data_IF_038544199072
#
_entry.id   IF_038544199072
#
_cell.length_a   1.000
_cell.length_b   1.000
_cell.length_c   1.000
_cell.angle_alpha   90.00
_cell.angle_beta   90.00
_cell.angle_gamma   90.00
#
_symmetry.space_group_name_H-M   'P 1'
#
loop_
_entity.id
_entity.type
_entity.pdbx_description
1 polymer ?
#
# COMPACT_ATOMS: atom_id res chain seq x y z
N UNK A 1 18.63 49.91 -6.26
CA UNK A 1 17.22 49.27 -5.38
C UNK A 1 16.01 48.70 -6.58
N UNK A 2 16.10 48.58 -7.84
CA UNK A 2 15.28 48.03 -8.66
C UNK A 2 15.78 46.02 -8.59
N UNK A 3 16.57 46.24 -8.87
CA UNK A 3 17.77 44.80 -8.65
C UNK A 3 17.26 43.90 -7.65
N UNK A 4 17.80 44.59 -6.32
CA UNK A 4 17.43 44.17 -5.10
C UNK A 4 15.53 44.02 -4.86
N UNK A 5 15.11 44.73 -5.07
CA UNK A 5 13.40 44.68 -4.94
C UNK A 5 12.72 43.51 -5.78
N UNK A 6 13.33 43.02 -7.37
CA UNK A 6 13.28 41.74 -7.97
C UNK A 6 13.98 40.71 -7.63
N UNK A 7 14.81 40.48 -7.30
CA UNK A 7 16.08 39.53 -6.46
C UNK A 7 15.69 38.80 -5.61
N UNK A 8 15.08 39.71 -4.45
CA UNK A 8 14.56 38.76 -3.29
C UNK A 8 13.42 38.28 -3.50
N UNK A 9 12.61 38.76 -4.29
CA UNK A 9 11.08 37.68 -4.24
C UNK A 9 11.52 36.50 -5.11
N UNK A 10 12.29 36.66 -6.18
CA UNK A 10 12.37 35.46 -6.69
C UNK A 10 13.42 34.40 -6.01
N UNK A 11 14.25 34.56 -5.00
CA UNK A 11 15.08 34.15 -4.31
C UNK A 11 14.40 33.40 -3.04
N UNK A 12 12.97 33.89 -3.00
CA UNK A 12 12.49 33.47 -1.75
C UNK A 12 11.62 32.06 -2.16
N UNK A 13 11.06 32.23 -3.37
CA UNK A 13 10.41 31.61 -4.19
C UNK A 13 11.30 30.46 -4.59
N UNK A 14 12.40 30.67 -4.70
CA UNK A 14 13.15 29.41 -4.96
C UNK A 14 13.77 28.43 -3.72
N UNK A 15 13.58 29.32 -2.66
CA UNK A 15 14.08 28.80 -1.16
C UNK A 15 12.69 28.08 -0.56
N UNK A 16 11.22 28.57 -1.02
CA UNK A 16 10.49 27.64 -0.85
C UNK A 16 9.99 26.36 -1.40
N UNK A 17 10.86 26.93 -2.76
CA UNK A 17 10.80 25.17 -3.29
C UNK A 17 11.52 24.47 -3.59
N UNK A 18 12.49 24.89 -2.99
CA UNK A 18 13.30 23.77 -2.41
C UNK A 18 13.15 22.92 -0.82
N UNK A 19 12.44 24.00 0.11
CA UNK A 19 11.66 23.52 1.15
C UNK A 19 10.73 22.50 0.77
N UNK A 20 10.12 22.92 0.15
CA UNK A 20 8.39 21.80 -0.55
C UNK A 20 9.48 20.83 -0.76
N UNK A 21 9.89 20.70 -2.31
CA UNK A 21 10.85 19.48 -2.38
C UNK A 21 11.38 18.59 -1.48
N UNK A 22 12.25 19.06 -0.59
CA UNK A 22 12.80 18.53 0.59
C UNK A 22 11.89 18.24 1.50
N UNK A 23 10.74 18.38 1.88
CA UNK A 23 9.67 17.85 2.58
C UNK A 23 8.95 16.82 2.00
N UNK A 24 8.47 16.76 0.78
CA UNK A 24 7.96 15.92 -0.33
C UNK A 24 8.80 14.39 -0.46
N UNK A 25 9.89 15.01 -0.46
CA UNK A 25 11.13 13.66 -0.73
C UNK A 25 10.74 12.97 1.10
N UNK A 26 11.33 13.84 2.03
CA UNK A 26 11.54 12.86 2.90
C UNK A 26 10.38 11.93 3.09
N UNK A 27 8.81 12.60 3.20
CA UNK A 27 8.27 11.96 3.31
C UNK A 27 7.88 10.71 2.58
N UNK A 28 7.99 10.79 1.02
CA UNK A 28 8.16 9.92 0.28
C UNK A 28 9.74 8.41 0.75
N UNK A 29 10.24 8.93 1.25
CA UNK A 29 11.72 8.16 1.69
C UNK A 29 11.21 7.45 2.34
N UNK A 30 10.67 7.84 3.75
CA UNK A 30 9.74 7.32 4.90
C UNK A 30 8.95 6.24 4.67
N UNK A 31 7.36 6.72 3.96
CA UNK A 31 7.17 5.56 3.35
C UNK A 31 7.23 4.42 2.41
N UNK A 32 8.37 4.88 1.44
CA UNK A 32 9.29 3.99 0.98
C UNK A 32 9.80 2.68 1.68
N UNK A 33 10.67 3.63 2.39
CA UNK A 33 11.43 2.30 3.62
C UNK A 33 10.73 1.58 4.63
N UNK A 34 9.60 2.31 4.70
CA UNK A 34 8.61 1.35 6.11
C UNK A 34 7.87 0.20 4.33
N UNK A 35 7.57 0.54 3.21
CA UNK A 35 7.16 -0.40 2.05
C UNK A 35 7.69 -1.25 2.11
N UNK A 36 9.25 -0.99 1.51
CA UNK A 36 10.60 -2.09 1.49
C UNK A 36 10.82 -3.34 2.84
N UNK A 37 10.59 -2.21 3.98
CA UNK A 37 10.19 -3.72 5.12
C UNK A 37 9.57 -4.59 5.26
N UNK A 38 8.45 -3.93 5.18
CA UNK A 38 7.09 -5.15 5.34
C UNK A 38 7.36 -5.59 3.85
N UNK A 39 7.59 -5.63 3.20
CA UNK A 39 7.70 -6.50 1.19
C UNK A 39 8.68 -7.31 1.65
N UNK A 40 10.23 -6.96 2.30
CA UNK A 40 11.14 -7.62 3.12
C UNK A 40 10.82 -8.72 3.69
N UNK A 41 9.72 -8.11 4.95
CA UNK A 41 9.26 -9.61 6.24
C UNK A 41 7.97 -10.07 4.83
N UNK A 42 7.53 -9.97 4.40
CA UNK A 42 6.16 -10.75 3.85
C UNK A 42 6.68 -11.90 2.66
N UNK A 43 8.04 -11.34 2.41
CA UNK A 43 8.59 -12.26 1.23
C UNK A 43 9.04 -13.69 2.09
N UNK A 44 8.76 -13.52 3.58
CA UNK A 44 9.81 -14.90 4.31
C UNK A 44 8.16 -15.79 4.61
N UNK A 45 7.01 -15.30 4.42
CA UNK A 45 5.55 -15.58 4.66
C UNK A 45 4.80 -16.54 3.91
N UNK A 46 4.00 -16.91 4.05
CA UNK A 46 3.09 -18.30 3.43
C UNK A 46 1.82 -17.43 3.00
N UNK A 47 1.74 -16.61 1.98
CA UNK A 47 0.41 -16.03 1.78
C UNK A 47 -0.97 -17.34 1.75
N UNK A 48 -0.71 -18.27 1.33
CA UNK A 48 -1.77 -19.73 1.26
C UNK A 48 -1.87 -20.20 2.63
N UNK A 49 -1.11 -20.78 3.56
CA UNK A 49 -1.37 -20.72 4.96
C UNK A 49 -1.76 -19.88 6.04
N UNK A 50 -1.41 -18.99 6.11
CA UNK A 50 -1.27 -17.98 6.83
C UNK A 50 -2.25 -16.67 6.40
N UNK A 51 -3.01 -16.40 5.63
CA UNK A 51 -4.16 -15.55 5.26
C UNK A 51 -5.73 -16.37 6.01
N UNK A 52 -5.77 -17.25 6.25
CA UNK A 52 -7.08 -17.57 7.11
C UNK A 52 -7.10 -17.17 8.73
N UNK A 53 -6.23 -17.38 8.85
CA UNK A 53 -6.55 -16.93 11.08
C UNK A 53 -6.42 -15.77 11.16
N UNK A 54 -7.43 -15.11 11.89
CA UNK A 54 -7.04 -13.53 12.16
C UNK A 54 -5.86 -13.51 13.70
N UNK A 55 -5.75 -12.36 13.94
CA UNK A 55 -5.08 -11.45 15.17
C UNK A 55 -5.54 -12.60 16.20
N UNK A 56 -4.53 -13.17 17.00
CA UNK A 56 -4.56 -14.30 17.81
C UNK A 56 -6.14 -13.96 18.69
N UNK A 57 -6.78 -14.69 18.21
CA UNK A 57 -8.37 -15.03 18.48
C UNK A 57 -8.28 -16.19 19.25
N UNK A 58 -7.68 -16.18 20.28
CA UNK A 58 -8.10 -17.64 20.82
C UNK A 58 -9.50 -18.43 20.73
N UNK A 59 -10.19 -17.60 20.30
CA UNK A 59 -11.32 -17.65 19.88
C UNK A 59 -12.11 -17.79 18.27
N UNK A 60 -11.82 -18.69 17.03
CA UNK A 60 -11.70 -18.69 15.76
C UNK A 60 -12.91 -17.23 15.30
N UNK A 61 -13.59 -17.65 16.20
CA UNK A 61 -15.31 -17.18 15.19
C UNK A 61 -15.34 -15.55 15.78
N UNK A 62 -13.82 -15.27 16.42
CA UNK A 62 -13.59 -13.39 16.36
C UNK A 62 -13.39 -12.59 15.47
N UNK A 63 -13.89 -11.82 14.65
CA UNK A 63 -13.61 -10.95 13.15
C UNK A 63 -12.09 -10.34 13.32
N UNK A 64 -11.34 -10.04 12.82
CA UNK A 64 -10.65 -9.04 12.46
C UNK A 64 -11.42 -7.63 13.13
N UNK A 65 -10.97 -6.96 14.05
CA UNK A 65 -11.30 -5.68 14.40
C UNK A 65 -11.66 -4.48 13.60
N UNK A 66 -12.36 -3.79 13.36
CA UNK A 66 -12.37 -2.32 12.32
C UNK A 66 -11.54 -1.38 12.75
N UNK A 67 -10.07 -1.97 11.84
CA UNK A 67 -9.28 -0.76 12.03
C UNK A 67 -9.45 1.17 12.07
N UNK A 68 -10.72 1.01 10.87
CA UNK A 68 -11.00 2.72 10.80
C UNK A 68 -11.91 2.74 12.02
N UNK A 69 -12.20 2.20 13.14
CA UNK A 69 -13.03 2.62 14.29
C UNK A 69 -11.69 2.82 15.23
N UNK A 70 -10.51 2.68 15.15
CA UNK A 70 -9.54 3.32 16.07
C UNK A 70 -8.90 4.55 15.95
N UNK A 71 -8.34 4.24 16.97
CA UNK A 71 -7.45 6.02 16.62
C UNK A 71 -6.09 5.00 16.37
N UNK A 72 -4.70 6.32 15.82
CA UNK A 72 -3.55 5.74 15.34
C UNK A 72 -2.72 5.14 16.73
N UNK A 73 -3.07 5.51 17.73
CA UNK A 73 -2.37 4.58 18.94
C UNK A 73 -2.89 3.12 19.35
N UNK A 74 -4.21 3.05 18.89
CA UNK A 74 -5.17 1.54 19.17
C UNK A 74 -4.27 0.86 18.29
N UNK A 75 -4.57 1.32 16.90
CA UNK A 75 -3.48 0.64 15.32
C UNK A 75 -2.43 0.30 16.00
N UNK A 76 -1.52 1.45 16.45
CA UNK A 76 0.05 0.79 16.92
C UNK A 76 0.29 -0.04 17.73
N UNK A 77 -0.74 -0.05 18.56
CA UNK A 77 -0.72 -0.79 19.98
C UNK A 77 -1.21 -2.08 19.67
N UNK A 78 -2.44 -2.08 18.78
CA UNK A 78 -2.59 -3.67 18.23
C UNK A 78 -1.35 -3.96 17.64
N UNK A 79 -0.81 -3.64 16.34
CA UNK A 79 0.43 -4.14 16.15
C UNK A 79 1.81 -4.31 16.47
N UNK A 80 1.94 -3.86 18.06
CA UNK A 80 2.93 -4.35 18.80
C UNK A 80 2.65 -5.70 19.86
N UNK A 81 2.02 -5.15 20.09
CA UNK A 81 1.33 -6.25 21.13
C UNK A 81 0.25 -7.47 20.95
N UNK A 82 -0.17 -7.46 19.56
CA UNK A 82 -0.64 -8.24 18.86
C UNK A 82 -0.16 -9.38 18.21
N UNK A 83 -0.42 -10.72 18.94
CA UNK A 83 0.01 -12.17 18.20
C UNK A 83 -1.04 -12.32 16.82
N UNK A 84 -0.64 -12.11 15.46
CA UNK A 84 -0.83 -12.40 14.57
C UNK A 84 -0.88 -13.50 13.84
N UNK A 85 -0.95 -14.31 13.27
CA UNK A 85 -0.53 -15.41 12.42
C UNK A 85 -1.07 -14.85 10.87
N UNK A 86 -1.95 -13.97 10.41
CA UNK A 86 -2.56 -13.45 9.76
C UNK A 86 -1.35 -12.74 8.24
N UNK A 87 -0.96 -13.25 7.18
CA UNK A 87 -0.13 -12.81 5.89
C UNK A 87 -0.13 -11.22 6.05
N UNK A 88 -1.01 -10.97 5.63
CA UNK A 88 -1.49 -9.85 5.32
C UNK A 88 -1.40 -8.42 6.46
N UNK A 89 -2.20 -9.07 7.55
CA UNK A 89 -2.00 -7.81 8.96
C UNK A 89 -0.34 -7.71 9.56
N UNK A 90 -0.07 -8.81 9.61
CA UNK A 90 1.78 -8.94 9.69
C UNK A 90 2.45 -7.64 8.76
N UNK A 91 2.00 -8.35 7.45
CA UNK A 91 3.03 -7.40 6.67
C UNK A 91 2.37 -5.57 6.41
N UNK A 92 0.88 -5.47 7.15
CA UNK A 92 0.50 -4.28 7.28
C UNK A 92 1.21 -3.80 8.51
N UNK A 93 0.95 -4.20 9.47
CA UNK A 93 1.47 -3.96 10.68
C UNK A 93 3.03 -3.00 10.59
N UNK A 94 3.74 -4.31 10.32
CA UNK A 94 5.25 -3.92 9.88
C UNK A 94 5.43 -2.64 9.33
N UNK A 95 4.73 -2.42 8.21
CA UNK A 95 4.39 -1.03 7.40
C UNK A 95 4.49 0.13 8.41
N UNK A 96 2.99 -0.21 9.21
CA UNK A 96 2.34 0.96 10.01
C UNK A 96 3.38 1.43 10.99
N UNK A 97 4.22 0.41 11.66
CA UNK A 97 5.29 0.50 12.57
C UNK A 97 6.46 1.37 12.05
N UNK A 98 6.44 1.33 10.86
CA UNK A 98 7.65 2.02 10.52
C UNK A 98 7.47 3.59 10.14
N UNK A 99 6.13 3.87 10.18
CA UNK A 99 5.55 5.04 9.58
C UNK A 99 5.24 5.62 10.79
N UNK A 100 5.93 6.57 10.83
CA UNK A 100 5.47 8.06 12.33
C UNK A 100 4.29 7.92 12.30
N UNK A 101 3.51 7.74 14.26
CA UNK A 101 2.59 8.02 14.70
C UNK A 101 1.53 9.38 13.73
N UNK A 102 0.66 8.91 13.26
CA UNK A 102 -0.89 9.51 12.71
C UNK A 102 -0.47 10.64 11.76
N UNK A 103 0.92 10.00 10.89
CA UNK A 103 1.58 10.31 9.49
C UNK A 103 -0.10 9.80 8.25
N UNK A 104 -0.33 8.34 8.63
CA UNK A 104 -1.34 7.71 8.09
C UNK A 104 -3.20 8.07 8.30
N UNK A 105 -3.81 8.53 7.07
CA UNK A 105 -5.14 9.28 7.56
C UNK A 105 -6.16 8.52 7.16
N UNK A 106 -6.73 7.70 7.10
CA UNK A 106 -7.77 6.86 6.55
C UNK A 106 -9.04 7.43 6.47
N UNK A 107 -9.39 8.68 6.78
CA UNK A 107 -10.30 9.49 7.21
C UNK A 107 -10.54 10.49 6.01
N UNK A 108 -9.45 10.72 5.35
CA UNK A 108 -9.35 11.32 4.32
C UNK A 108 -9.83 10.59 2.93
N UNK A 109 -9.95 9.28 3.12
CA UNK A 109 -10.16 8.42 1.57
C UNK A 109 -8.86 8.58 1.09
N UNK A 110 -7.77 8.75 1.53
CA UNK A 110 -6.80 8.88 0.35
C UNK A 110 -5.82 8.12 0.76
N UNK A 111 -5.24 7.54 2.35
CA UNK A 111 -4.85 7.09 2.63
C UNK A 111 -4.21 5.19 2.58
N UNK A 112 -3.55 4.67 2.43
CA UNK A 112 -3.78 3.02 2.72
C UNK A 112 -2.83 2.35 2.71
N UNK A 113 -2.64 1.39 2.86
CA UNK A 113 -1.78 0.19 2.85
C UNK A 113 -2.26 -1.22 2.14
N UNK A 114 -1.52 -1.01 1.02
CA UNK A 114 -1.92 -2.39 -0.02
C UNK A 114 -1.04 -3.36 -0.03
N UNK A 115 -0.99 -4.72 -0.38
CA UNK A 115 -0.34 -5.78 -0.09
C UNK A 115 -1.12 -6.91 -1.45
N UNK A 116 -0.56 -7.18 -1.89
CA UNK A 116 -0.81 -7.95 -3.53
C UNK A 116 0.45 -8.61 -3.68
N UNK A 117 -0.26 -10.38 -3.70
CA UNK A 117 0.79 -11.43 -4.03
C UNK A 117 0.49 -11.95 -5.19
N UNK A 118 1.67 -12.05 -5.57
CA UNK A 118 1.67 -12.35 -7.93
C UNK A 118 2.70 -13.89 -7.67
N UNK A 119 1.38 -14.44 -8.06
CA UNK A 119 2.57 -15.73 -8.59
C UNK A 119 3.01 -15.87 -10.07
N UNK A 120 3.96 -16.52 -10.95
CA UNK A 120 4.22 -16.47 -11.91
C UNK A 120 5.08 -17.90 -12.31
N UNK A 121 4.69 -18.28 -13.52
CA UNK A 121 5.59 -19.45 -14.15
C UNK A 121 5.88 -19.15 -15.57
N UNK A 122 6.92 -19.82 -15.89
CA UNK A 122 7.25 -19.58 -17.67
C UNK A 122 6.59 -18.10 -18.08
N UNK A 123 6.74 -17.10 -16.97
CA UNK A 123 6.85 -15.73 -17.70
C UNK A 123 5.08 -15.03 -17.31
N UNK A 124 4.71 -15.85 -17.13
CA UNK A 124 2.78 -15.69 -16.94
C UNK A 124 2.16 -15.70 -15.59
N UNK A 125 1.73 -15.01 -15.22
CA UNK A 125 1.03 -14.55 -14.01
C UNK A 125 0.21 -16.02 -14.00
N UNK A 126 -0.01 -16.65 -12.87
CA UNK A 126 -0.90 -17.88 -13.10
C UNK A 126 -1.79 -17.43 -11.88
N UNK A 127 -1.44 -16.73 -10.82
CA UNK A 127 -2.81 -17.30 -9.24
C UNK A 127 -2.31 -15.86 -8.94
N UNK A 128 -3.19 -14.49 -8.49
CA UNK A 128 -3.27 -13.84 -7.70
C UNK A 128 -3.47 -14.04 -6.18
N UNK A 129 -3.36 -13.27 -4.77
CA UNK A 129 -3.41 -13.35 -3.94
C UNK A 129 -4.01 -12.32 -3.19
N UNK A 130 -4.84 -12.05 -2.44
CA UNK A 130 -5.99 -12.78 -1.07
C UNK A 130 -6.41 -13.95 -2.61
N UNK A 131 -6.61 -15.03 -2.14
CA UNK A 131 -8.18 -15.54 -2.68
C UNK A 131 -9.46 -15.83 -2.13
N UNK A 132 -10.42 -15.88 -2.74
CA UNK A 132 -12.01 -15.37 -1.69
C UNK A 132 -11.78 -16.38 -1.05
N UNK A 133 -11.19 -17.43 -0.51
CA UNK A 133 -10.87 -18.69 0.38
C UNK A 133 -10.36 -18.19 1.52
N UNK A 134 -9.76 -16.91 1.27
CA UNK A 134 -8.69 -16.70 2.36
C UNK A 134 -9.42 -15.63 3.24
N UNK A 135 -10.56 -15.17 3.08
CA UNK A 135 -11.19 -13.79 3.85
C UNK A 135 -12.24 -15.08 4.64
N UNK A 136 -11.72 -14.38 5.82
CA UNK A 136 -12.48 -15.21 6.91
C UNK A 136 -14.09 -14.72 7.17
N UNK A 137 -15.25 -16.00 7.44
CA UNK A 137 -16.51 -15.65 7.26
C UNK A 137 -17.07 -14.59 7.52
N UNK A 138 -16.44 -14.04 9.08
CA UNK A 138 -16.82 -12.96 10.07
C UNK A 138 -15.97 -11.22 9.13
N UNK A 139 -15.14 -11.64 8.82
CA UNK A 139 -14.27 -10.83 8.07
C UNK A 139 -14.82 -9.78 7.79
N UNK A 140 -14.94 -8.06 7.87
CA UNK A 140 -15.53 -7.22 6.94
C UNK A 140 -14.94 -7.01 5.62
N UNK A 141 -15.66 -7.16 4.63
CA UNK A 141 -15.58 -6.98 3.22
C UNK A 141 -14.30 -5.98 3.04
N UNK A 142 -14.35 -5.02 3.30
CA UNK A 142 -13.20 -4.21 2.80
C UNK A 142 -11.91 -4.39 3.26
N UNK A 143 -11.32 -5.40 3.77
CA UNK A 143 -10.15 -5.46 3.46
C UNK A 143 -9.41 -6.57 2.03
N UNK A 144 -10.24 -6.97 1.36
CA UNK A 144 -10.82 -7.81 0.58
C UNK A 144 -11.23 -6.63 -1.14
N UNK A 145 -10.02 -6.45 -1.94
CA UNK A 145 -10.29 -5.59 -3.04
C UNK A 145 -10.02 -6.20 -4.24
N UNK A 146 -11.36 -6.31 -5.30
CA UNK A 146 -11.54 -6.60 -6.27
C UNK A 146 -12.26 -6.10 -7.21
N UNK A 147 -13.31 -6.54 -8.12
CA UNK A 147 -13.85 -6.27 -9.24
C UNK A 147 -14.16 -4.87 -9.01
N UNK A 148 -15.15 -4.49 -8.04
CA UNK A 148 -15.87 -3.23 -7.54
C UNK A 148 -15.28 -1.87 -7.63
N UNK A 149 -13.95 -2.03 -7.51
CA UNK A 149 -13.26 -0.97 -6.98
C UNK A 149 -12.39 0.56 -7.99
N UNK A 150 -13.25 0.53 -8.72
CA UNK A 150 -13.73 1.83 -10.20
C UNK A 150 -12.86 1.87 -11.28
N UNK A 151 -12.84 3.52 -11.73
CA UNK A 151 -12.41 3.52 -12.74
C UNK A 151 -10.70 3.42 -12.72
N UNK A 152 -10.07 3.19 -11.90
CA UNK A 152 -8.68 3.63 -11.50
C UNK A 152 -8.16 1.89 -12.28
N UNK A 153 -8.12 1.02 -12.40
CA UNK A 153 -7.64 -0.29 -13.31
C UNK A 153 -9.08 -0.63 -14.09
N UNK A 154 -9.20 0.10 -15.22
CA UNK A 154 -10.21 -0.37 -16.32
C UNK A 154 -10.03 -2.30 -16.82
N UNK A 155 -9.23 -2.30 -16.16
CA UNK A 155 -9.09 -4.06 -16.34
C UNK A 155 -9.09 -4.93 -15.23
N UNK A 156 -9.82 -4.36 -14.20
CA UNK A 156 -10.41 -4.82 -13.26
C UNK A 156 -11.91 -4.69 -13.76
N UNK A 157 -12.20 -5.75 -13.96
CA UNK A 157 -13.68 -5.96 -14.25
C UNK A 157 -14.77 -7.13 -13.66
N UNK A 158 -15.71 -7.11 -13.44
CA UNK A 158 -16.86 -8.19 -12.91
C UNK A 158 -16.73 -9.68 -13.08
N UNK A 159 -15.96 -9.60 -14.50
CA UNK A 159 -15.40 -10.57 -15.51
C UNK A 159 -13.96 -10.90 -15.15
N UNK A 160 -13.01 -10.01 -14.92
CA UNK A 160 -11.63 -10.66 -14.74
C UNK A 160 -11.53 -9.70 -13.08
N UNK A 161 -11.87 -9.96 -12.28
CA UNK A 161 -11.88 -9.57 -10.98
C UNK A 161 -10.16 -9.99 -10.12
N UNK A 162 -9.23 -10.90 -10.85
CA UNK A 162 -8.38 -11.66 -10.73
C UNK A 162 -7.25 -10.24 -10.73
N UNK A 163 -7.37 -9.55 -12.10
CA UNK A 163 -6.59 -8.32 -12.41
C UNK A 163 -6.38 -7.05 -11.14
N UNK A 164 -7.14 -6.92 -10.06
CA UNK A 164 -7.15 -5.94 -9.34
C UNK A 164 -6.86 -6.56 -7.71
N UNK A 165 -6.65 -7.82 -7.52
CA UNK A 165 -6.92 -8.72 -6.56
C UNK A 165 -5.96 -8.07 -5.83
N UNK A 166 -6.32 -7.81 -4.53
CA UNK A 166 -5.10 -6.87 -3.34
C UNK A 166 -6.36 -7.24 -1.99
N UNK A 167 -5.24 -6.98 -1.01
CA UNK A 167 -5.73 -6.81 0.39
C UNK A 167 -5.15 -5.36 0.74
N UNK A 168 -6.17 -4.90 1.48
CA UNK A 168 -6.04 -3.23 2.01
C UNK A 168 -6.23 -3.02 3.82
N UNK A 169 -5.59 -2.13 4.22
CA UNK A 169 -5.58 -2.11 5.44
C UNK A 169 -6.64 -1.15 5.49
N UNK A 170 -6.84 0.10 5.23
CA UNK A 170 -8.36 0.86 5.29
C UNK A 170 -9.53 0.74 4.31
N UNK A 171 -9.31 -0.39 3.89
CA UNK A 171 -10.63 -0.73 2.23
C UNK A 171 -10.51 0.27 1.29
N UNK A 172 -9.45 1.70 1.19
CA UNK A 172 -9.79 3.08 0.73
C UNK A 172 -9.07 2.39 -0.65
N UNK A 173 -8.34 1.77 -0.97
CA UNK A 173 -7.09 2.00 -1.90
C UNK A 173 -6.96 0.35 -2.59
N UNK A 174 -6.75 0.28 -3.67
CA UNK A 174 -6.37 -1.13 -4.28
C UNK A 174 -5.44 -1.06 -5.10
N UNK A 175 -4.92 -2.29 -5.37
CA UNK A 175 -3.25 -2.62 -6.21
C UNK A 175 -3.65 -2.18 -7.67
N UNK A 176 -2.50 -0.65 -7.84
CA UNK A 176 -2.66 -0.44 -9.30
C UNK A 176 -1.20 -1.11 -10.39
N UNK A 177 -0.95 -2.29 -9.66
CA UNK A 177 -0.51 -3.07 -10.40
C UNK A 177 -1.60 -3.97 -11.21
N UNK A 178 -2.08 -3.95 -12.36
CA UNK A 178 -2.64 -4.73 -12.87
C UNK A 178 -2.02 -5.98 -13.24
N UNK A 179 -2.77 -7.09 -14.09
CA UNK A 179 -2.26 -8.37 -14.61
C UNK A 179 -1.39 -7.57 -16.32
N UNK A 180 -1.95 -6.39 -16.30
CA UNK A 180 -1.74 -6.36 -18.41
C UNK A 180 -0.25 -5.47 -17.69
N UNK A 181 0.10 -4.32 -17.26
CA UNK A 181 1.57 -3.84 -16.72
C UNK A 181 1.91 -5.10 -16.13
N UNK A 182 1.84 -5.98 -14.98
CA UNK A 182 2.82 -6.97 -14.83
C UNK A 182 3.10 -8.00 -16.22
N UNK A 183 2.17 -8.53 -16.91
CA UNK A 183 2.80 -9.26 -18.43
C UNK A 183 3.99 -8.13 -18.75
N UNK A 184 3.54 -7.26 -19.13
CA UNK A 184 4.51 -5.96 -20.17
C UNK A 184 5.61 -6.31 -19.51
N UNK A 185 5.97 -6.08 -17.95
CA UNK A 185 7.19 -6.15 -16.97
C UNK A 185 7.82 -7.71 -17.14
N UNK A 186 7.24 -8.79 -16.92
CA UNK A 186 7.44 -9.76 -16.73
C UNK A 186 8.65 -10.50 -17.79
N UNK A 187 9.83 -11.39 -18.23
CA UNK A 187 10.42 -11.75 -19.30
C UNK A 187 9.62 -13.30 -19.62
N UNK A 188 9.77 -13.77 -20.53
CA UNK A 188 9.04 -14.94 -21.19
C UNK A 188 10.21 -16.19 -19.93
N UNK A 189 11.12 -15.75 -19.83
CA UNK A 189 12.45 -17.32 -18.99
C UNK A 189 12.19 -16.38 -17.61
N UNK A 190 10.99 -15.78 -17.40
CA UNK A 190 11.32 -15.60 -15.38
C UNK A 190 11.07 -17.40 -14.83
N UNK A 191 11.38 -17.34 -14.00
CA UNK A 191 11.41 -18.64 -13.02
C UNK A 191 9.74 -18.32 -12.36
N UNK A 192 9.46 -20.05 -12.47
CA UNK A 192 8.55 -20.10 -11.22
C UNK A 192 8.69 -19.43 -9.99
N UNK A 193 7.46 -18.71 -9.48
CA UNK A 193 8.51 -18.10 -8.41
C UNK A 193 7.30 -16.70 -8.27
N UNK A 194 6.94 -16.41 -6.68
CA UNK A 194 5.88 -15.43 -6.31
C UNK A 194 6.46 -14.35 -6.04
N UNK A 195 6.05 -12.74 -6.33
CA UNK A 195 6.26 -11.36 -5.55
C UNK A 195 5.31 -11.00 -4.32
N UNK A 196 5.82 -10.50 -3.63
CA UNK A 196 4.59 -9.67 -2.92
C UNK A 196 5.23 -8.08 -2.98
N UNK A 197 4.31 -7.55 -3.29
CA UNK A 197 3.95 -6.23 -3.74
C UNK A 197 3.25 -5.35 -2.23
N UNK A 198 4.15 -4.42 -2.10
CA UNK A 198 3.97 -3.53 -1.29
C UNK A 198 3.57 -1.81 -1.38
N UNK A 199 2.12 -1.65 -1.18
CA UNK A 199 1.89 -0.47 -2.15
C UNK A 199 1.39 0.43 -0.84
N UNK A 200 2.44 1.56 -0.55
CA UNK A 200 1.69 2.63 0.28
C UNK A 200 0.81 4.02 0.07
N UNK A 201 -0.09 4.51 -0.14
CA UNK A 201 -0.92 5.30 -0.68
C UNK A 201 -1.12 6.24 0.42
N UNK A 202 -0.46 7.62 0.44
CA UNK A 202 -0.11 8.88 1.09
C UNK A 202 -0.25 9.88 0.58
N UNK A 203 -1.74 10.31 0.95
CA UNK A 203 -1.89 12.34 0.49
C UNK A 203 -0.88 13.24 1.20
N UNK A 204 0.23 13.69 0.54
CA UNK A 204 1.17 14.45 1.09
C UNK A 204 0.81 16.40 0.98
N UNK A 205 -0.05 17.08 2.27
CA UNK A 205 -0.21 18.23 1.80
C UNK A 205 1.10 19.40 1.17
N UNK A 206 0.48 20.29 1.20
CA UNK A 206 1.39 21.04 0.75
C UNK A 206 2.48 21.65 2.04
N UNK A 207 3.37 21.70 2.32
CA UNK A 207 4.59 22.05 3.82
C UNK A 207 4.03 23.67 3.97
N UNK A 208 4.52 24.15 2.61
CA UNK A 208 3.79 25.98 2.99
C UNK A 208 3.34 26.59 2.18
N UNK A 209 2.39 25.90 1.12
CA UNK A 209 1.17 26.25 0.35
C UNK A 209 1.19 27.17 -0.48
N UNK A 210 2.59 27.63 -1.12
CA UNK A 210 2.97 28.96 -1.63
C UNK A 210 2.82 28.16 -3.36
N UNK A 211 3.06 26.87 -3.37
CA UNK A 211 3.05 26.76 -4.86
C UNK A 211 1.75 25.70 -5.14
N UNK A 212 1.03 25.76 -5.30
CA UNK A 212 -0.87 25.37 -5.57
C UNK A 212 -0.72 26.83 -6.77
N UNK A 213 -0.48 26.38 -8.05
CA UNK A 213 -0.29 27.51 -8.80
C UNK A 213 -1.34 26.74 -9.81
N UNK A 214 -2.80 26.99 -9.26
CA UNK A 214 -3.93 26.15 -9.86
C UNK A 214 -3.42 25.14 -9.97
N UNK A 215 -4.67 24.47 -11.13
CA UNK A 215 -4.93 22.93 -11.33
C UNK A 215 -3.62 21.75 -11.32
N UNK A 216 -2.30 22.84 -11.53
CA UNK A 216 -0.82 22.02 -12.27
C UNK A 216 -0.07 21.03 -11.06
N UNK A 217 -0.05 21.61 -9.89
CA UNK A 217 0.03 20.49 -9.04
C UNK A 217 -1.41 20.49 -7.90
N UNK A 218 -1.80 19.56 -7.43
CA UNK A 218 -2.46 19.25 -6.85
C UNK A 218 -2.55 19.39 -5.47
N UNK A 219 -3.16 19.79 -4.32
CA UNK A 219 -2.88 19.97 -2.76
C UNK A 219 -4.31 18.95 -2.16
N UNK A 220 -3.68 17.90 -1.52
CA UNK A 220 -2.95 17.26 -1.19
C UNK A 220 -2.26 15.98 -2.59
N UNK A 221 -0.81 16.28 -2.72
CA UNK A 221 0.04 15.86 -3.47
C UNK A 221 0.07 13.99 -3.51
N UNK A 222 -0.66 13.02 -4.18
CA UNK A 222 -1.02 11.67 -4.00
C UNK A 222 0.17 11.38 -4.51
N UNK A 223 0.94 10.24 -3.02
CA UNK A 223 2.49 9.30 -3.59
C UNK A 223 1.81 8.16 -3.23
N UNK A 224 2.69 7.52 -3.70
CA UNK A 224 2.26 5.96 -3.74
C UNK A 224 4.01 5.43 -4.02
N UNK A 225 4.60 5.08 -2.78
CA UNK A 225 6.04 4.14 -2.99
C UNK A 225 5.46 3.07 -2.91
N UNK A 226 6.38 1.95 -3.48
CA UNK A 226 5.63 0.43 -3.34
C UNK A 226 7.05 -0.35 -3.47
N UNK A 227 7.12 -1.45 -2.60
CA UNK A 227 8.02 -2.49 -2.87
C UNK A 227 7.89 -3.55 -3.03
N UNK A 228 8.66 -4.49 -4.02
CA UNK A 228 8.21 -5.38 -4.56
C UNK A 228 9.59 -6.54 -4.07
N UNK A 229 9.25 -7.53 -3.68
CA UNK A 229 10.18 -8.94 -2.82
C UNK A 229 9.77 -10.09 -3.31
N UNK A 230 10.79 -10.93 -3.59
CA UNK A 230 10.32 -12.48 -4.16
C UNK A 230 10.02 -12.90 -3.09
N UNK A 231 8.74 -14.18 -3.21
CA UNK A 231 7.64 -14.78 -2.55
C UNK A 231 7.98 -16.50 -2.91
N UNK A 232 8.79 -17.13 -2.10
CA UNK A 232 9.19 -18.35 -2.52
C UNK A 232 8.07 -19.48 -1.57
N UNK A 233 7.81 -19.34 -0.66
CA UNK A 233 6.47 -19.70 -0.20
C UNK A 233 5.04 -19.74 -1.51
N UNK A 234 4.77 -18.80 -1.72
CA UNK A 234 3.57 -18.58 -2.96
C UNK A 234 4.19 -18.99 -4.24
N UNK A 235 5.15 -19.94 -4.39
CA UNK A 235 5.67 -20.50 -5.83
C UNK A 235 4.39 -21.49 -6.26
N UNK A 236 4.00 -21.27 -7.67
CA UNK A 236 2.73 -22.05 -8.04
C UNK A 236 3.31 -23.15 -8.45
N UNK A 237 2.47 -24.49 -7.67
CA UNK A 237 2.70 -25.98 -7.72
C UNK A 237 2.54 -26.62 -9.15
#
# INVERSE_FOLDING_TARGET
MVETAIMLPILLILIAGIVEIGALGNEYMIFHDAAREAARFGANLDPELTSQYPFDAHNPDDPFPDVRSMSPTQLQRMCQEGDTTNFYYEVACLAYQNIPLGRLDWAVNQDDIVITVVGVRNGQIVQRWPLPAHKHPFDRDYHFKGADDGDANPTCTITQTVNCRSWSLFGVRHSEFDNDTLTQRLREEAPATAFVIVEIFHAVPHFTGLFTIGEIIPNPIPTRPYAIFPVSAAEPK
#
